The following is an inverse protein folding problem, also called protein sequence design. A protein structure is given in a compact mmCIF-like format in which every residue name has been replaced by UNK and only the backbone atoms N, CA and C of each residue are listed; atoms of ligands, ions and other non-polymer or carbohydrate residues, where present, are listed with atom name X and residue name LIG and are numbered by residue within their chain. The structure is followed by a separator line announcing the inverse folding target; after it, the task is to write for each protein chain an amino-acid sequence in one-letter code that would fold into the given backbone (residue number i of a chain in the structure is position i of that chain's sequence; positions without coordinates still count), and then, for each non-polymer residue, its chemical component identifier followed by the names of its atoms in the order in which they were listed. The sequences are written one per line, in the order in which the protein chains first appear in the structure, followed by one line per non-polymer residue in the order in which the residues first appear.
data_IF_407115032996
#
_entry.id   IF_407115032996
#
_cell.length_a   1.000
_cell.length_b   1.000
_cell.length_c   1.000
_cell.angle_alpha   90.00
_cell.angle_beta   90.00
_cell.angle_gamma   90.00
#
_symmetry.space_group_name_H-M   'P 1'
#
loop_
_entity.id
_entity.type
_entity.pdbx_description
1 polymer ?
#
# COMPACT_ATOMS: atom_id res chain seq x y z
N UNK A 1 23.01 -27.10 -16.53
CA UNK A 1 21.80 -27.93 -15.92
C UNK A 1 21.86 -27.32 -14.51
N UNK A 2 20.87 -26.27 -14.02
CA UNK A 2 21.44 -25.59 -12.43
C UNK A 2 20.30 -26.48 -12.07
N UNK A 3 20.39 -27.11 -10.70
CA UNK A 3 19.99 -28.00 -10.00
C UNK A 3 18.99 -27.21 -9.32
N UNK A 4 17.47 -26.94 -9.68
CA UNK A 4 16.40 -26.80 -8.81
C UNK A 4 16.35 -27.06 -7.31
N UNK A 5 16.73 -26.95 -5.86
CA UNK A 5 16.93 -27.17 -5.13
C UNK A 5 14.94 -27.60 -4.80
N UNK A 6 15.02 -28.61 -4.46
CA UNK A 6 13.29 -28.93 -4.55
C UNK A 6 13.32 -28.64 -2.78
N UNK A 7 12.88 -27.78 -2.38
CA UNK A 7 12.84 -27.21 -0.79
C UNK A 7 12.03 -28.24 -0.52
N UNK A 8 11.83 -29.32 0.30
CA UNK A 8 10.96 -29.84 0.41
C UNK A 8 9.91 -28.80 1.62
N UNK A 9 8.76 -28.58 1.22
CA UNK A 9 7.88 -27.71 1.71
C UNK A 9 7.23 -28.43 3.08
N UNK A 10 8.01 -28.63 4.12
CA UNK A 10 7.30 -29.09 5.23
C UNK A 10 5.80 -28.30 5.53
N UNK A 11 4.43 -28.49 4.87
CA UNK A 11 3.43 -27.78 4.58
C UNK A 11 2.80 -27.65 6.53
N UNK A 12 3.57 -27.45 7.35
CA UNK A 12 2.67 -26.69 8.10
C UNK A 12 2.09 -25.20 7.58
N UNK A 13 1.29 -25.12 7.00
CA UNK A 13 0.41 -23.74 6.21
C UNK A 13 -0.18 -23.17 7.44
N UNK A 14 0.73 -21.95 8.00
CA UNK A 14 0.28 -21.64 9.35
C UNK A 14 -1.05 -20.32 8.74
N UNK A 15 -2.07 -21.36 9.30
CA UNK A 15 -3.25 -20.40 9.05
C UNK A 15 -3.91 -18.74 9.72
N UNK A 16 -3.88 -18.30 9.49
CA UNK A 16 -3.95 -16.87 10.18
C UNK A 16 -5.37 -16.48 10.43
N UNK A 17 -5.63 -16.48 11.31
CA UNK A 17 -7.18 -16.02 11.76
C UNK A 17 -6.82 -14.28 11.68
N UNK A 18 -7.23 -13.84 10.61
CA UNK A 18 -7.48 -12.25 10.86
C UNK A 18 -9.34 -11.85 11.49
N UNK A 19 -9.82 -13.00 12.07
CA UNK A 19 -11.09 -12.50 12.96
C UNK A 19 -10.84 -11.23 14.06
N UNK A 20 -11.69 -10.04 13.91
CA UNK A 20 -11.32 -9.19 14.97
C UNK A 20 -10.56 -8.13 13.96
N UNK A 21 -9.98 -7.90 12.94
CA UNK A 21 -9.56 -6.88 12.16
C UNK A 21 -10.50 -6.20 11.70
N UNK A 22 -11.32 -6.12 11.59
CA UNK A 22 -12.83 -5.42 10.85
C UNK A 22 -13.44 -4.73 11.97
N UNK A 23 -13.11 -5.59 13.35
CA UNK A 23 -13.85 -4.93 14.77
C UNK A 23 -13.36 -3.62 15.41
N UNK A 24 -11.54 -4.29 15.42
CA UNK A 24 -9.98 -3.44 15.59
C UNK A 24 -10.81 -2.19 14.44
N UNK A 25 -10.90 -2.02 13.38
CA UNK A 25 -11.01 -0.87 12.61
C UNK A 25 -12.54 -0.03 12.81
N UNK A 26 -13.29 -0.94 13.17
CA UNK A 26 -14.68 -0.06 13.43
C UNK A 26 -14.04 0.73 14.74
N UNK A 27 -13.92 -0.48 16.11
CA UNK A 27 -13.41 0.26 17.37
C UNK A 27 -12.55 1.22 17.56
N UNK A 28 -11.96 2.11 16.35
CA UNK A 28 -11.15 3.34 16.08
C UNK A 28 -11.16 4.56 15.40
N UNK A 29 -12.06 5.34 16.04
CA UNK A 29 -12.81 6.52 15.81
C UNK A 29 -11.75 7.44 14.44
N UNK A 30 -10.45 7.52 14.66
CA UNK A 30 -9.92 8.02 13.66
C UNK A 30 -9.90 6.77 12.30
N UNK A 31 -9.86 5.82 12.50
CA UNK A 31 -10.55 5.08 11.54
C UNK A 31 -11.56 5.00 10.77
N UNK A 32 -12.07 4.63 11.61
CA UNK A 32 -13.53 5.21 11.23
C UNK A 32 -14.08 6.48 10.22
N UNK A 33 -13.89 7.22 11.63
CA UNK A 33 -14.10 8.77 10.53
C UNK A 33 -13.46 9.25 9.10
N UNK A 34 -11.99 8.71 9.26
CA UNK A 34 -11.52 8.57 7.73
C UNK A 34 -12.25 7.90 6.68
N UNK A 35 -12.31 6.46 7.21
CA UNK A 35 -13.31 5.51 5.77
C UNK A 35 -14.58 6.20 5.72
N UNK A 36 -15.27 7.12 6.47
CA UNK A 36 -16.56 7.12 5.82
C UNK A 36 -16.81 8.64 5.62
N UNK A 37 -15.49 9.41 5.70
CA UNK A 37 -15.51 10.12 4.52
C UNK A 37 -14.94 10.44 3.12
N UNK A 38 -13.71 9.30 3.33
CA UNK A 38 -13.37 9.12 1.50
C UNK A 38 -13.75 8.16 0.94
N UNK A 39 -14.57 7.10 1.33
CA UNK A 39 -15.37 5.77 1.29
C UNK A 39 -14.09 5.08 0.48
N UNK A 40 -13.39 4.85 1.49
CA UNK A 40 -12.22 3.98 1.12
C UNK A 40 -11.45 3.92 2.81
N UNK A 41 -10.67 2.50 2.94
CA UNK A 41 -9.67 2.48 4.24
C UNK A 41 -8.63 2.80 4.59
N UNK A 42 -8.17 2.85 2.94
CA UNK A 42 -6.45 3.60 2.47
C UNK A 42 -6.55 4.90 2.13
N UNK A 43 -5.93 5.59 2.86
CA UNK A 43 -5.74 7.24 2.37
C UNK A 43 -4.63 7.03 0.93
N UNK A 44 -4.95 7.28 -0.07
CA UNK A 44 -4.21 7.44 -1.11
C UNK A 44 -3.63 8.95 -1.12
N UNK A 45 -2.16 9.08 -1.90
CA UNK A 45 -1.56 10.18 -1.85
C UNK A 45 -2.63 11.36 -3.12
N UNK A 46 -3.14 10.85 -3.92
CA UNK A 46 -3.97 11.24 -4.88
C UNK A 46 -5.15 10.49 -5.85
N UNK A 47 -5.81 11.01 -6.56
CA UNK A 47 -6.80 9.81 -7.16
C UNK A 47 -6.04 9.17 -8.49
N UNK A 48 -5.25 9.35 -8.83
CA UNK A 48 -4.48 8.51 -9.80
C UNK A 48 -3.12 7.83 -9.50
N UNK A 49 -3.23 7.60 -7.72
CA UNK A 49 -2.11 6.58 -6.99
C UNK A 49 -3.03 5.58 -6.52
N UNK A 50 -4.11 5.49 -6.40
CA UNK A 50 -5.01 4.14 -6.13
C UNK A 50 -4.22 3.30 -6.30
N UNK A 51 -3.35 2.33 -5.18
CA UNK A 51 -2.94 1.32 -5.30
C UNK A 51 -1.60 1.17 -5.25
N UNK A 52 -0.69 2.68 -5.69
CA UNK A 52 0.22 2.74 -5.85
C UNK A 52 1.01 2.71 -4.37
N UNK A 53 1.58 2.29 -3.63
CA UNK A 53 2.48 1.56 -2.49
C UNK A 53 3.64 1.98 -2.21
N UNK A 54 3.67 3.56 -1.41
CA UNK A 54 4.64 4.19 -1.10
C UNK A 54 4.94 4.29 0.50
N UNK A 55 6.37 4.67 1.02
CA UNK A 55 6.62 5.07 1.73
C UNK A 55 5.43 5.98 2.68
N UNK A 56 5.49 7.09 1.57
CA UNK A 56 4.16 8.33 2.26
C UNK A 56 3.00 7.04 2.29
N UNK A 57 2.28 6.58 1.19
CA UNK A 57 0.91 5.60 1.90
C UNK A 57 1.53 5.05 2.97
N UNK A 58 2.13 4.59 3.11
CA UNK A 58 2.04 4.38 4.66
C UNK A 58 2.15 4.97 5.88
N UNK A 59 3.26 6.56 5.70
CA UNK A 59 2.87 7.42 6.88
C UNK A 59 1.23 7.72 6.58
N UNK A 60 0.44 8.16 5.86
CA UNK A 60 -0.91 7.95 5.59
C UNK A 60 -2.07 6.91 6.19
N UNK A 61 -1.42 5.98 6.20
CA UNK A 61 -1.99 4.72 6.67
C UNK A 61 -1.58 4.39 8.32
N UNK A 62 -0.57 4.56 8.77
CA UNK A 62 -0.12 4.30 10.08
C UNK A 62 -1.23 4.03 10.93
N UNK A 63 -2.26 4.23 11.47
CA UNK A 63 -3.47 4.03 12.18
C UNK A 63 -3.94 2.40 11.63
N UNK A 64 -4.15 2.55 10.46
CA UNK A 64 -4.88 1.39 9.75
C UNK A 64 -4.02 0.04 10.14
N UNK A 65 -2.38 0.39 9.84
CA UNK A 65 -1.59 -0.76 10.32
C UNK A 65 -1.28 -1.03 10.97
N UNK A 66 -1.36 -0.46 12.35
CA UNK A 66 -0.92 -0.74 13.61
C UNK A 66 -2.14 -1.40 14.09
N UNK A 67 -3.40 -1.28 13.74
CA UNK A 67 -4.24 -2.22 14.21
C UNK A 67 -4.51 -3.33 13.54
N UNK A 68 -4.05 -3.43 12.47
CA UNK A 68 -3.91 -4.77 11.60
C UNK A 68 -2.56 -5.29 12.32
N UNK A 69 -1.47 -4.65 12.31
CA UNK A 69 -0.10 -5.49 13.04
C UNK A 69 -0.66 -6.23 14.31
N UNK A 70 -1.38 -5.69 15.31
CA UNK A 70 -1.70 -6.45 16.91
C UNK A 70 -2.27 -7.35 16.63
N UNK A 71 -2.72 -7.84 15.41
CA UNK A 71 -3.66 -8.86 15.20
C UNK A 71 -3.00 -10.12 14.55
N UNK A 72 -2.19 -9.66 13.64
CA UNK A 72 -1.33 -10.24 12.31
C UNK A 72 0.20 -11.16 13.21
N UNK A 73 0.47 -10.05 13.73
CA UNK A 73 2.10 -10.10 14.18
C UNK A 73 2.10 -11.53 15.00
N UNK A 74 1.12 -11.60 15.98
CA UNK A 74 0.83 -13.19 17.08
C UNK A 74 0.91 -14.38 16.58
N UNK A 75 0.34 -14.42 15.40
CA UNK A 75 -0.01 -15.29 14.11
C UNK A 75 1.26 -15.67 13.02
N UNK A 76 2.24 -14.69 13.20
CA UNK A 76 3.04 -15.28 11.86
C UNK A 76 4.62 -14.39 12.74
N UNK A 77 5.38 -15.24 13.24
CA UNK A 77 6.22 -15.09 13.98
C UNK A 77 7.16 -15.07 13.08
N UNK A 78 7.17 -15.45 12.07
CA UNK A 78 8.43 -15.33 10.52
C UNK A 78 7.90 -14.52 9.85
N UNK A 79 8.92 -13.37 9.37
CA UNK A 79 8.69 -12.11 8.59
C UNK A 79 7.91 -12.74 7.38
N UNK A 80 7.06 -13.67 6.83
CA UNK A 80 6.41 -14.17 5.36
C UNK A 80 5.46 -12.74 5.32
N UNK A 81 4.92 -12.55 4.19
CA UNK A 81 4.12 -11.64 3.63
C UNK A 81 2.79 -12.22 3.89
N UNK A 82 1.99 -11.49 4.25
CA UNK A 82 0.44 -11.86 3.86
C UNK A 82 0.24 -11.92 2.84
N UNK A 83 -0.62 -13.16 3.33
CA UNK A 83 -1.72 -13.63 1.55
C UNK A 83 -3.29 -12.77 1.33
N UNK A 84 -3.08 -12.28 0.68
CA UNK A 84 -3.95 -10.90 0.11
C UNK A 84 -5.66 -11.35 0.73
N UNK A 85 -6.16 -12.93 0.08
CA UNK A 85 -7.07 -13.67 0.25
C UNK A 85 -7.30 -13.64 1.88
N UNK A 86 -6.60 -13.63 2.98
CA UNK A 86 -7.08 -13.72 4.22
C UNK A 86 -7.37 -11.98 4.80
N UNK A 87 -7.33 -11.01 4.14
CA UNK A 87 -7.22 -9.76 4.24
C UNK A 87 -8.92 -9.63 3.78
N UNK A 88 -10.29 -9.87 5.41
CA UNK A 88 -11.25 -9.89 4.64
C UNK A 88 -11.96 -8.35 4.57
N UNK A 89 -11.43 -7.82 4.03
CA UNK A 89 -11.66 -5.97 3.71
C UNK A 89 -13.03 -6.18 3.41
N UNK A 90 -13.23 -6.79 2.25
CA UNK A 90 -15.14 -6.90 2.11
C UNK A 90 -16.09 -6.65 3.69
N UNK A 91 -15.80 -7.91 4.57
CA UNK A 91 -16.32 -7.65 6.04
C UNK A 91 -16.50 -6.37 6.44
N UNK A 92 -15.53 -5.76 6.23
CA UNK A 92 -15.26 -4.21 7.44
C UNK A 92 -16.01 -3.22 6.16
N UNK A 93 -16.06 -3.39 4.66
CA UNK A 93 -17.09 -2.62 3.85
C UNK A 93 -18.05 -2.77 4.20
N UNK A 94 -18.77 -3.88 4.45
CA UNK A 94 -19.79 -4.18 5.02
C UNK A 94 -20.86 -3.72 5.80
N UNK A 95 -19.97 -3.60 7.28
CA UNK A 95 -20.65 -3.41 8.33
C UNK A 95 -20.51 -2.41 8.31
N UNK A 96 -19.70 -1.10 7.74
CA UNK A 96 -19.76 0.11 7.56
C UNK A 96 -20.62 0.86 6.40
N UNK A 97 -21.63 -0.05 5.67
CA UNK A 97 -22.50 -0.19 4.93
C UNK A 97 -21.31 0.87 3.69
N UNK A 98 -21.01 0.33 3.04
CA UNK A 98 -19.73 1.04 1.95
C UNK A 98 -20.39 0.38 0.62
N UNK A 99 -19.89 0.57 -0.68
CA UNK A 99 -20.37 0.51 -1.67
C UNK A 99 -19.22 -0.51 -1.93
N UNK A 100 -19.65 -2.10 -1.83
CA UNK A 100 -18.64 -3.53 -2.25
C UNK A 100 -18.15 -3.38 -3.69
N UNK A 101 -17.38 -2.01 -4.05
CA UNK A 101 -16.55 -2.64 -5.12
C UNK A 101 -15.37 -3.60 -5.17
N UNK A 102 -15.71 -4.37 -6.01
CA UNK A 102 -14.72 -5.72 -6.17
C UNK A 102 -13.59 -5.16 -6.26
N UNK A 103 -13.47 -4.01 -7.15
CA UNK A 103 -11.84 -3.55 -7.79
C UNK A 103 -11.57 -2.71 -6.36
N UNK A 104 -12.49 -2.35 -5.53
CA UNK A 104 -11.79 -1.33 -4.11
C UNK A 104 -11.18 -2.45 -2.99
N UNK A 105 -12.09 -3.41 -3.03
CA UNK A 105 -11.64 -4.17 -2.54
C UNK A 105 -10.21 -5.01 -2.43
N UNK A 106 -10.12 -5.89 -3.75
CA UNK A 106 -8.95 -6.29 -4.14
C UNK A 106 -7.73 -4.98 -4.29
N UNK A 107 -7.74 -3.71 -4.38
CA UNK A 107 -7.16 -2.90 -4.23
C UNK A 107 -6.13 -2.76 -3.17
N UNK A 108 -7.08 -2.73 -1.67
CA UNK A 108 -6.92 -2.41 -0.83
C UNK A 108 -6.49 -3.53 -0.11
N UNK A 109 -6.36 -4.94 -0.37
CA UNK A 109 -6.51 -6.37 -0.08
C UNK A 109 -4.98 -6.01 -0.77
N UNK A 110 -4.50 -6.13 -2.00
CA UNK A 110 -3.03 -6.09 -2.46
C UNK A 110 -1.89 -4.95 -1.78
N UNK A 111 -2.78 -3.64 -1.79
CA UNK A 111 -1.84 -2.69 -0.49
C UNK A 111 -1.84 -2.50 0.30
N UNK A 112 -2.59 -3.86 1.30
CA UNK A 112 -2.27 -4.27 2.97
C UNK A 112 -1.20 -4.89 2.81
N UNK A 113 -0.77 -6.20 1.65
CA UNK A 113 -0.02 -6.96 1.55
C UNK A 113 1.32 -6.11 1.53
N UNK A 114 1.70 -5.03 0.61
CA UNK A 114 2.64 -4.82 -0.25
C UNK A 114 3.23 -3.52 0.99
N UNK A 115 2.68 -2.85 2.27
CA UNK A 115 2.50 -1.96 3.10
C UNK A 115 3.30 -3.15 4.43
N UNK A 116 2.89 -4.14 4.43
CA UNK A 116 3.42 -5.42 5.26
C UNK A 116 4.72 -5.59 4.93
N UNK A 117 5.04 -6.12 3.62
CA UNK A 117 5.85 -5.77 2.49
C UNK A 117 7.08 -4.58 2.83
N UNK A 118 6.90 -3.57 3.18
CA UNK A 118 7.43 -2.49 3.02
C UNK A 118 8.09 -2.40 4.60
N UNK A 119 7.61 -2.93 5.30
CA UNK A 119 7.31 -2.50 7.44
C UNK A 119 8.44 -3.94 7.43
N UNK A 120 8.46 -5.31 6.63
CA UNK A 120 9.73 -6.42 6.66
C UNK A 120 10.90 -6.42 6.25
N UNK A 121 10.40 -5.36 4.96
CA UNK A 121 11.90 -4.78 4.52
C UNK A 121 12.83 -3.64 4.98
N UNK A 122 12.18 -2.42 5.69
CA UNK A 122 12.41 -1.67 6.43
C UNK A 122 13.08 -1.47 7.99
N UNK A 123 12.36 -2.49 8.42
CA UNK A 123 12.28 -1.79 9.95
C UNK A 123 13.46 -2.24 10.78
N UNK A 124 14.70 -3.07 10.04
CA UNK A 124 15.93 -2.40 10.56
C UNK A 124 16.69 -1.76 10.63
N UNK A 125 16.02 -0.61 9.64
CA UNK A 125 17.17 0.41 9.82
C UNK A 125 16.40 1.46 9.96
N UNK A 126 15.14 1.52 10.03
CA UNK A 126 14.26 2.74 10.09
C UNK A 126 13.85 3.62 11.46
N UNK A 127 14.51 2.76 12.65
CA UNK A 127 14.75 3.66 13.96
C UNK A 127 15.05 4.83 13.99
N UNK A 128 16.46 4.72 12.87
CA UNK A 128 16.87 6.20 13.12
C UNK A 128 16.00 7.43 11.66
N UNK A 129 15.63 7.32 11.19
CA UNK A 129 15.13 7.68 10.22
C UNK A 129 14.07 8.42 10.15
N UNK A 130 12.81 8.55 11.05
CA UNK A 130 11.71 8.60 10.13
C UNK A 130 11.04 8.34 11.75
N UNK A 131 10.44 9.37 12.41
CA UNK A 131 9.61 9.56 13.53
C UNK A 131 8.42 9.03 13.25
N UNK A 132 7.67 9.49 12.38
CA UNK A 132 6.43 9.12 12.29
C UNK A 132 6.34 7.57 12.51
N UNK A 133 6.93 6.48 12.15
CA UNK A 133 7.09 5.09 11.90
C UNK A 133 7.82 4.56 12.97
N UNK A 134 8.29 4.97 14.02
CA UNK A 134 9.06 5.10 15.07
C UNK A 134 7.99 3.58 16.10
N UNK A 135 6.98 3.99 16.26
CA UNK A 135 6.00 3.24 16.85
C UNK A 135 5.52 1.98 16.07
N UNK A 136 5.39 1.93 14.87
CA UNK A 136 5.02 0.89 13.97
C UNK A 136 5.88 -0.04 14.44
N UNK A 137 7.27 0.35 13.73
CA UNK A 137 8.59 -0.27 13.81
C UNK A 137 9.17 -0.94 15.45
N UNK A 138 8.17 -0.44 16.78
CA UNK A 138 8.54 -1.01 17.45
C UNK A 138 7.46 -2.39 17.72
N UNK A 139 6.08 -1.95 17.60
CA UNK A 139 5.21 -2.99 17.36
C UNK A 139 5.66 -4.39 16.85
N UNK A 140 6.38 -3.91 15.64
CA UNK A 140 7.23 -5.51 14.95
C UNK A 140 8.16 -5.91 15.30
N UNK A 141 9.44 -5.79 15.91
CA UNK A 141 10.88 -5.44 16.23
C UNK A 141 10.78 -6.86 17.36
N UNK A 142 9.58 -7.25 18.26
CA UNK A 142 9.32 -8.11 18.90
C UNK A 142 9.42 -10.15 17.95
N UNK A 143 8.62 -9.50 16.99
CA UNK A 143 8.29 -10.18 16.19
C UNK A 143 8.98 -10.59 15.31
N UNK A 144 9.13 -9.85 14.23
CA UNK A 144 10.00 -10.15 13.19
C UNK A 144 12.45 -9.66 13.61
N UNK A 145 12.57 -10.18 14.01
CA UNK A 145 14.06 -10.26 14.01
C UNK A 145 14.66 -9.53 12.85
N UNK A 146 15.13 -8.40 12.91
CA UNK A 146 15.91 -7.65 11.45
C UNK A 146 16.65 -8.44 11.40
N UNK A 147 16.56 -8.54 9.75
CA UNK A 147 17.57 -9.18 8.81
C UNK A 147 19.15 -8.15 8.53
N UNK A 148 19.96 -9.27 9.45
CA UNK A 148 21.36 -8.52 8.98
C UNK A 148 21.64 -8.70 7.72
N UNK A 149 21.92 -7.17 7.34
CA UNK A 149 22.62 -7.31 5.75
C UNK A 149 23.98 -6.93 6.16
N UNK A 150 24.21 -8.10 5.58
CA UNK A 150 26.05 -8.28 5.48
C UNK A 150 26.42 -7.32 4.71
N UNK A 151 27.44 -6.39 5.24
CA UNK A 151 27.98 -5.32 4.48
C UNK A 151 28.37 -5.34 3.45
N UNK A 152 28.29 -5.18 2.24
CA UNK A 152 29.59 -5.30 1.21
C UNK A 152 31.06 -5.10 1.40
N UNK A 153 31.13 -4.29 2.80
CA UNK A 153 32.23 -4.66 2.80
C UNK A 153 32.93 -6.37 3.88
N UNK A 154 31.60 -7.04 4.58
CA UNK A 154 31.70 -8.01 4.80
C UNK A 154 31.96 -9.45 4.06
N UNK A 155 31.35 -9.23 2.79
CA UNK A 155 31.34 -9.88 1.36
C UNK A 155 33.05 -9.86 0.65
N UNK A 156 33.42 -9.01 1.27
CA UNK A 156 35.24 -8.63 0.41
C UNK A 156 36.10 -9.47 0.87
N UNK A 157 35.67 -9.36 2.76
CA UNK A 157 37.07 -10.01 3.44
C UNK A 157 36.69 -11.66 3.62
N UNK A 158 35.85 -12.24 3.00
CA UNK A 158 35.61 -14.10 3.09
C UNK A 158 37.21 -14.06 2.14
N UNK A 159 37.95 -15.02 2.53
CA UNK A 159 39.34 -15.01 2.05
C UNK A 159 38.87 -15.62 0.74
N UNK A 160 39.33 -15.47 -0.46
CA UNK A 160 39.64 -16.83 -1.16
C UNK A 160 40.54 -17.65 -0.60
N UNK A 161 40.18 -18.51 0.28
CA UNK A 161 40.91 -19.84 0.01
C UNK A 161 41.28 -20.47 -1.49
N UNK A 162 42.09 -19.92 -2.21
CA UNK A 162 42.73 -20.42 -3.20
C UNK A 162 43.21 -21.65 -2.44
N UNK A 163 42.62 -22.83 -2.98
CA UNK A 163 42.94 -24.14 -3.37
C UNK A 163 43.35 -24.02 -5.04
N UNK A 164 45.00 -24.41 -4.97
CA UNK A 164 45.65 -24.54 -5.70
C UNK A 164 45.06 -25.99 -6.09
N UNK A 165 44.12 -26.23 -6.86
CA UNK A 165 44.67 -27.83 -7.94
C UNK A 165 43.41 -27.47 -8.92
N UNK A 166 44.26 -27.73 -10.13
CA UNK A 166 44.24 -27.68 -11.65
C UNK A 166 43.09 -28.94 -11.71
N UNK A 167 42.02 -28.64 -12.43
CA UNK A 167 41.14 -28.99 -12.83
C UNK A 167 40.72 -28.37 -14.37
N UNK A 168 40.76 -27.93 -15.44
CA UNK A 168 40.35 -27.27 -16.43
C UNK A 168 38.64 -28.22 -17.28
N UNK A 169 37.21 -27.35 -16.44
CA UNK A 169 35.77 -27.34 -17.00
C UNK A 169 35.61 -25.93 -16.95
N UNK A 170 35.14 -25.28 -17.79
CA UNK A 170 34.85 -23.83 -18.05
C UNK A 170 33.29 -23.62 -17.59
N UNK A 171 33.88 -22.86 -16.39
CA UNK A 171 32.62 -22.12 -15.59
C UNK A 171 32.00 -21.39 -16.14
N UNK A 172 30.85 -21.46 -16.74
CA UNK A 172 29.71 -20.71 -16.75
C UNK A 172 29.41 -19.68 -15.93
N UNK A 173 30.14 -18.65 -16.52
CA UNK A 173 29.77 -17.02 -15.75
C UNK A 173 28.27 -16.38 -15.97
N UNK A 174 27.24 -16.56 -15.12
CA UNK A 174 25.98 -16.74 -15.07
C UNK A 174 25.72 -14.92 -14.46
N UNK A 175 26.36 -14.25 -14.79
CA UNK A 175 26.27 -12.67 -14.67
C UNK A 175 24.41 -12.46 -14.14
N UNK A 176 24.42 -12.28 -13.08
CA UNK A 176 23.33 -11.61 -12.36
C UNK A 176 23.93 -10.13 -12.82
N UNK A 177 23.30 -9.66 -14.00
CA UNK A 177 23.52 -7.95 -14.16
C UNK A 177 22.36 -7.56 -13.23
N UNK A 178 23.14 -6.37 -12.37
CA UNK A 178 22.06 -5.64 -12.17
C UNK A 178 21.51 -4.54 -12.94
N UNK A 179 20.31 -5.11 -13.48
CA UNK A 179 19.63 -3.71 -14.34
C UNK A 179 19.62 -2.68 -13.61
N UNK A 180 20.83 -1.53 -13.64
CA UNK A 180 20.80 -0.02 -13.28
C UNK A 180 19.69 0.14 -14.38
N UNK A 181 18.45 0.65 -14.36
CA UNK A 181 17.61 1.84 -14.91
C UNK A 181 18.21 2.83 -15.38
N UNK A 182 19.47 3.25 -15.99
CA UNK A 182 20.01 4.24 -16.51
C UNK A 182 18.83 4.93 -17.28
N UNK A 183 18.24 5.90 -17.04
CA UNK A 183 17.21 6.91 -18.11
C UNK A 183 18.45 7.45 -19.21
N UNK A 184 17.84 7.20 -19.96
CA UNK A 184 17.94 8.48 -21.35
C UNK A 184 18.51 7.69 -22.67
N UNK A 185 17.82 7.27 -23.54
CA UNK A 185 18.03 7.43 -24.35
C UNK A 185 16.98 7.47 -25.77
N UNK A 186 16.80 8.85 -26.51
CA UNK A 186 15.74 9.21 -27.50
C UNK A 186 15.45 8.47 -28.35
N UNK A 187 13.90 7.64 -28.72
CA UNK A 187 13.85 7.27 -29.98
C UNK A 187 12.95 8.18 -31.00
N UNK A 188 13.53 7.93 -31.90
CA UNK A 188 13.22 8.25 -33.46
C UNK A 188 11.68 7.73 -33.99
N UNK A 189 11.18 8.70 -34.26
CA UNK A 189 9.38 8.37 -35.10
C UNK A 189 9.84 7.56 -36.20
N UNK A 190 8.54 6.34 -35.74
CA UNK A 190 8.47 5.46 -37.05
C UNK A 190 7.28 6.08 -37.90
N UNK A 191 7.95 5.82 -39.25
CA UNK A 191 7.10 6.76 -40.18
C UNK A 191 5.27 5.55 -40.16
N UNK A 192 4.40 6.46 -40.43
CA UNK A 192 3.42 5.23 -40.61
C UNK A 192 3.38 4.78 -42.25
N UNK A 193 2.93 3.14 -41.59
CA UNK A 193 2.68 2.05 -42.82
C UNK A 193 1.66 1.91 -42.28
N UNK A 194 0.67 1.65 -43.16
CA UNK A 194 -1.39 1.08 -43.14
C UNK A 194 -1.03 -0.35 -43.08
N UNK A 195 -0.75 -1.14 -41.99
CA UNK A 195 -0.83 -2.58 -42.06
C UNK A 195 -2.60 -2.97 -41.45
N UNK A 196 -3.35 -3.27 -42.43
CA UNK A 196 -4.52 -3.81 -42.17
C UNK A 196 -4.74 -4.84 -41.64
N UNK A 197 -5.34 -4.95 -40.29
CA UNK A 197 -5.00 -6.35 -39.86
C UNK A 197 -6.54 -7.46 -39.92
N UNK A 198 -6.32 -8.42 -39.85
CA UNK A 198 -7.29 -9.56 -39.88
C UNK A 198 -8.36 -9.67 -39.02
N UNK A 199 -9.64 -9.62 -39.05
CA UNK A 199 -10.49 -10.13 -38.10
C UNK A 199 -9.91 -11.74 -37.13
N UNK A 200 -9.63 -11.04 -35.95
CA UNK A 200 -9.60 -12.51 -34.93
C UNK A 200 -11.09 -13.10 -34.11
N UNK A 201 -11.75 -13.89 -34.48
CA UNK A 201 -12.59 -14.30 -33.29
C UNK A 201 -12.11 -14.26 -32.02
N UNK A 202 -12.74 -14.02 -31.06
CA UNK A 202 -12.82 -13.63 -29.79
C UNK A 202 -13.25 -15.80 -29.32
N UNK A 203 -11.90 -16.13 -28.99
CA UNK A 203 -12.37 -17.38 -28.00
C UNK A 203 -12.59 -17.03 -26.68
N UNK A 204 -13.75 -17.31 -26.36
CA UNK A 204 -14.16 -17.24 -24.67
C UNK A 204 -13.63 -18.02 -23.51
N UNK A 205 -12.50 -17.52 -23.02
CA UNK A 205 -11.97 -18.66 -21.89
C UNK A 205 -12.77 -18.69 -20.74
N UNK A 206 -13.15 -19.83 -20.34
CA UNK A 206 -14.15 -20.17 -19.57
C UNK A 206 -13.59 -19.81 -18.20
N UNK A 207 -12.93 -19.24 -17.83
CA UNK A 207 -12.22 -19.69 -16.53
C UNK A 207 -12.00 -18.44 -14.99
N UNK A 208 -13.81 -17.82 -15.26
CA UNK A 208 -14.38 -17.12 -14.50
C UNK A 208 -13.49 -15.96 -13.80
N UNK A 209 -12.39 -15.75 -14.21
CA UNK A 209 -11.67 -14.43 -13.74
C UNK A 209 -12.04 -13.31 -14.68
N UNK A 210 -12.19 -12.36 -14.23
CA UNK A 210 -12.57 -11.65 -14.33
C UNK A 210 -11.16 -10.60 -15.19
N UNK A 211 -11.19 -10.03 -16.40
CA UNK A 211 -9.84 -9.73 -17.26
C UNK A 211 -9.69 -8.27 -16.61
N UNK A 212 -8.43 -7.90 -16.30
CA UNK A 212 -8.13 -6.30 -15.87
C UNK A 212 -8.29 -5.18 -16.47
N UNK A 213 -8.87 -5.82 -17.69
CA UNK A 213 -9.29 -4.65 -18.81
C UNK A 213 -11.02 -4.24 -18.58
N UNK A 214 -11.75 -5.94 -18.02
CA UNK A 214 -12.92 -5.62 -17.88
C UNK A 214 -13.18 -4.88 -16.39
N UNK A 215 -12.25 -4.93 -16.04
CA UNK A 215 -12.39 -4.04 -14.07
C UNK A 215 -12.27 -2.49 -14.28
N UNK A 216 -10.89 -2.02 -15.69
CA UNK A 216 -10.66 -0.82 -15.51
C UNK A 216 -11.88 -0.50 -16.46
N UNK A 217 -12.48 -1.03 -17.30
CA UNK A 217 -13.42 -0.20 -18.10
C UNK A 217 -15.40 -0.35 -17.07
N UNK A 218 -15.06 -1.24 -16.01
CA UNK A 218 -16.09 -0.87 -15.25
C UNK A 218 -15.75 0.21 -14.16
N UNK A 219 -14.68 0.49 -14.11
CA UNK A 219 -14.19 1.36 -13.15
C UNK A 219 -14.30 3.16 -14.06
N UNK A 220 -14.87 2.99 -15.85
CA UNK A 220 -15.05 3.75 -16.06
C UNK A 220 -13.43 4.52 -16.73
N UNK A 221 -12.39 3.93 -16.13
CA UNK A 221 -11.35 4.27 -16.96
C UNK A 221 -10.95 3.92 -18.75
N UNK A 222 -10.79 5.25 -19.54
CA UNK A 222 -10.59 4.61 -20.25
C UNK A 222 -9.07 4.13 -20.93
N UNK A 223 -9.28 2.58 -20.93
CA UNK A 223 -8.36 1.97 -21.72
C UNK A 223 -7.60 2.22 -22.95
N UNK A 224 -7.02 3.56 -23.01
CA UNK A 224 -6.19 4.06 -23.94
C UNK A 224 -6.16 5.34 -23.72
N UNK A 225 -6.03 6.13 -22.56
CA UNK A 225 -5.66 7.28 -22.44
C UNK A 225 -4.18 7.49 -22.82
N UNK A 226 -3.42 8.03 -24.21
CA UNK A 226 -1.95 7.88 -24.20
C UNK A 226 -1.40 8.85 -23.03
N UNK A 227 -0.15 8.19 -22.53
CA UNK A 227 0.58 8.70 -21.54
C UNK A 227 -0.07 10.58 -21.39
N UNK A 228 -0.07 10.89 -20.32
CA UNK A 228 -0.40 12.12 -20.37
C UNK A 228 0.84 13.30 -20.73
N UNK A 229 1.10 13.15 -22.21
CA UNK A 229 2.26 14.05 -22.91
C UNK A 229 2.40 15.21 -22.01
N UNK A 230 3.40 15.01 -21.28
CA UNK A 230 4.26 16.40 -20.22
C UNK A 230 3.05 17.11 -19.45
N UNK A 231 2.77 16.55 -18.02
CA UNK A 231 2.37 17.53 -17.17
C UNK A 231 3.39 18.89 -17.06
N UNK A 232 3.69 19.35 -17.86
CA UNK A 232 4.70 20.80 -17.98
C UNK A 232 3.80 22.10 -18.16
N UNK A 233 2.36 21.84 -18.03
CA UNK A 233 1.56 22.96 -17.44
C UNK A 233 2.24 23.98 -16.90
N UNK A 234 3.18 24.67 -17.29
CA UNK A 234 3.53 26.13 -16.69
C UNK A 234 2.47 26.18 -15.61
N UNK A 235 2.75 26.91 -14.49
CA UNK A 235 1.41 27.64 -13.39
C UNK A 235 0.74 28.79 -14.39
N UNK A 236 -0.23 28.72 -14.61
CA UNK A 236 -1.05 30.12 -15.29
C UNK A 236 -0.68 31.14 -14.07
N UNK A 237 -0.27 32.59 -14.60
CA UNK A 237 0.03 33.46 -13.52
C UNK A 237 -1.73 33.45 -12.47
N UNK A 238 -1.13 33.47 -10.87
CA UNK A 238 -2.26 33.71 -10.16
C UNK A 238 -2.44 34.85 -10.84
N UNK A 239 -3.81 35.58 -10.63
CA UNK A 239 -4.79 36.52 -10.30
C UNK A 239 -4.51 37.38 -8.86
N UNK A 240 -3.98 38.50 -8.83
CA UNK A 240 -3.27 39.17 -8.02
C UNK A 240 -5.00 39.82 -7.20
N UNK A 241 -4.65 39.68 -5.70
CA UNK A 241 -5.67 39.72 -4.80
C UNK A 241 -6.29 41.20 -4.97
N UNK A 242 -7.45 41.02 -5.48
CA UNK A 242 -8.53 42.20 -5.27
C UNK A 242 -8.63 42.07 -3.59
N UNK A 243 -8.12 43.79 -3.62
CA UNK A 243 -8.27 43.85 -2.11
C UNK A 243 -9.76 44.68 -2.44
N UNK A 244 -10.27 44.18 -1.18
CA UNK A 244 -11.77 45.49 -0.82
C UNK A 244 -12.85 44.35 -0.60
N UNK A 245 -13.37 43.51 0.41
CA UNK A 245 -14.89 43.32 0.98
C UNK A 245 -14.67 43.55 2.42
N UNK A 246 -15.58 44.74 2.62
CA UNK A 246 -15.40 45.17 3.99
C UNK A 246 -15.76 44.26 4.88
N UNK A 247 -15.29 44.40 6.19
CA UNK A 247 -15.58 43.66 7.43
C UNK A 247 -16.81 43.86 7.76
N UNK A 248 -17.95 43.34 8.09
CA UNK A 248 -19.09 43.32 8.87
C UNK A 248 -18.65 43.55 10.29
N UNK A 249 -19.39 44.57 10.88
CA UNK A 249 -19.20 44.67 12.15
C UNK A 249 -19.82 43.41 13.28
N UNK A 250 -18.55 43.56 14.39
CA UNK A 250 -18.96 42.35 15.09
C UNK A 250 -20.61 42.92 16.10
N UNK A 251 -21.07 41.41 15.57
CA UNK A 251 -22.70 41.48 16.28
C UNK A 251 -22.08 40.32 17.47
N UNK A 252 -21.66 41.14 19.05
CA UNK A 252 -21.70 40.41 19.88
C UNK A 252 -22.44 39.95 20.76
N UNK A 253 -23.56 39.09 20.54
CA UNK A 253 -24.63 38.96 21.00
C UNK A 253 -23.92 37.73 22.31
N UNK A 254 -24.42 38.12 23.11
CA UNK A 254 -25.12 37.66 24.61
C UNK A 254 -25.20 35.90 24.71
N UNK A 255 -24.22 35.58 25.23
CA UNK A 255 -24.01 34.39 25.38
C UNK A 255 -23.71 34.12 26.81
N UNK A 256 -24.49 35.21 27.76
CA UNK A 256 -24.72 34.81 29.20
C UNK A 256 -25.76 34.67 29.63
N UNK A 257 -27.38 33.88 29.37
CA UNK A 257 -28.39 33.75 29.02
C UNK A 257 -28.73 32.58 28.79
N UNK A 258 -28.66 31.09 28.58
CA UNK A 258 -28.67 29.84 28.62
C UNK A 258 -28.41 28.97 29.70
N UNK A 259 -27.73 29.39 31.09
CA UNK A 259 -27.55 28.57 32.01
C UNK A 259 -27.97 28.15 33.17
N UNK A 260 -29.49 28.81 33.12
CA UNK A 260 -30.34 28.79 34.07
C UNK A 260 -31.72 27.40 34.51
N UNK A 261 -31.53 26.43 33.24
CA UNK A 261 -32.66 25.31 33.43
C UNK A 261 -31.97 24.10 33.53
N UNK A 262 -31.57 23.37 34.20
CA UNK A 262 -31.55 22.01 34.02
C UNK A 262 -31.44 22.41 36.22
N UNK A 263 -32.77 21.70 36.55
CA UNK A 263 -33.24 21.42 37.67
C UNK A 263 -32.82 19.83 38.04
N UNK A 264 -31.85 19.56 39.16
CA UNK A 264 -32.24 18.04 39.97
C UNK A 264 -33.54 17.51 40.09
N UNK A 265 -33.81 16.76 39.53
CA UNK A 265 -34.82 15.76 39.79
C UNK A 265 -34.03 14.72 40.95
N UNK A 266 -34.61 15.10 41.87
CA UNK A 266 -34.47 14.25 42.89
C UNK A 266 -35.39 12.41 42.61
N UNK A 267 -34.22 11.09 42.64
CA UNK A 267 -35.47 10.28 42.54
C UNK A 267 -35.38 9.58 43.73
N UNK A 268 -36.04 9.62 44.83
CA UNK A 268 -36.64 8.97 46.02
C UNK A 268 -36.55 7.46 45.33
N UNK A 269 -35.37 6.45 46.31
CA UNK A 269 -35.69 5.40 45.85
C UNK A 269 -35.87 4.38 47.73
N UNK A 270 -37.45 3.86 47.84
CA UNK A 270 -37.34 3.63 48.67
C UNK A 270 -36.84 1.82 48.52
#
# INVERSE_FOLDING_TARGET
MPRRRQSQESGDEVRVDLTGVAEAWEGHDGIRRGVLASSSLLKWLGPKQVGVVTMETLKKNIPVMMEFLKIYLPQVPEGKTCNVEIIKVQKFRHQLCLDESMASVHCEGVAIRSLVSIINRRHDGCKRRDPCLRELYELVTPYWAPKIRKSKSDLEKAPSEKEDEASEEPVTQEGEEEEELEDDEEVEAPNDEEVKAPAAEERKDESGEVSYRELLENLGLPFNTPDPMSAYVRPSPVPEPVDSIAAPPAAEASLEEQLQLIEPSSLHLR
#
